data_IF_893405073755
#
_entry.id   IF_893405073755
#
_cell.length_a   1.000
_cell.length_b   1.000
_cell.length_c   1.000
_cell.angle_alpha   90.00
_cell.angle_beta   90.00
_cell.angle_gamma   90.00
#
_symmetry.space_group_name_H-M   'P 1'
#
loop_
_entity.id
_entity.type
_entity.pdbx_description
1 polymer ?
#
# COMPACT_ATOMS: atom_id res chain seq x y z
N UNK A 1 11.53 59.15 68.44
CA UNK A 1 10.85 60.32 67.71
C UNK A 1 10.10 59.60 66.92
N UNK A 2 8.66 59.73 66.71
CA UNK A 2 7.82 59.80 65.85
C UNK A 2 7.88 60.41 64.34
N UNK A 3 8.21 59.34 63.37
CA UNK A 3 8.35 60.33 62.36
C UNK A 3 6.97 60.33 61.79
N UNK A 4 6.20 61.78 62.11
CA UNK A 4 5.08 61.94 61.55
C UNK A 4 4.49 61.96 60.14
N UNK A 5 4.60 61.22 59.52
CA UNK A 5 3.72 61.56 58.21
C UNK A 5 3.10 62.65 57.60
N UNK A 6 4.06 63.41 56.63
CA UNK A 6 4.08 64.87 56.19
C UNK A 6 2.21 64.84 55.69
N UNK A 7 1.88 63.72 54.98
CA UNK A 7 0.65 63.91 54.72
C UNK A 7 -0.22 63.96 55.46
N UNK A 8 -0.12 64.04 57.10
CA UNK A 8 -1.19 64.23 58.64
C UNK A 8 -1.13 65.44 58.95
N UNK A 9 -0.34 66.52 58.35
CA UNK A 9 -0.62 67.74 58.99
C UNK A 9 -1.73 68.32 58.84
N UNK A 10 -2.02 69.30 59.10
CA UNK A 10 -3.56 69.90 59.39
C UNK A 10 -3.72 71.33 58.44
N UNK A 11 -3.87 70.84 57.14
CA UNK A 11 -4.72 72.16 56.54
C UNK A 11 -5.40 73.55 56.86
N UNK A 12 -5.15 74.45 56.78
CA UNK A 12 -5.67 75.43 57.34
C UNK A 12 -6.50 76.23 55.96
N UNK A 13 -7.98 76.42 55.82
CA UNK A 13 -8.81 77.09 55.08
C UNK A 13 -8.42 78.71 54.81
N UNK A 14 -8.45 78.83 53.83
CA UNK A 14 -8.04 80.58 53.35
C UNK A 14 -9.16 81.27 54.29
N UNK A 15 -10.44 80.97 55.45
CA UNK A 15 -11.38 81.39 56.07
C UNK A 15 -10.86 81.05 57.31
N UNK A 16 -9.58 80.47 57.37
CA UNK A 16 -9.23 80.27 58.60
C UNK A 16 -9.20 78.80 59.78
N UNK A 17 -10.51 78.03 59.13
CA UNK A 17 -10.77 77.29 59.60
C UNK A 17 -10.02 76.04 59.29
N UNK A 18 -9.59 75.11 60.46
CA UNK A 18 -9.27 73.99 59.97
C UNK A 18 -10.00 72.91 58.73
N UNK A 19 -9.30 73.02 57.34
CA UNK A 19 -9.80 72.12 56.60
C UNK A 19 -9.82 70.75 57.85
N UNK A 20 -10.70 69.61 56.85
CA UNK A 20 -10.64 68.29 57.40
C UNK A 20 -9.27 67.59 57.87
N UNK A 21 -9.83 67.02 59.15
CA UNK A 21 -9.10 66.40 60.16
C UNK A 21 -7.61 66.05 59.06
N UNK A 22 -6.65 65.64 59.28
CA UNK A 22 -5.42 65.63 58.35
C UNK A 22 -5.96 63.40 57.87
N UNK A 23 -5.93 63.09 59.12
CA UNK A 23 -6.26 61.38 58.98
C UNK A 23 -6.91 61.54 58.15
N UNK A 24 -8.42 62.05 57.99
CA UNK A 24 -9.67 62.02 57.07
C UNK A 24 -9.44 62.42 55.98
N UNK A 25 -8.68 63.08 55.31
CA UNK A 25 -8.41 63.69 53.86
C UNK A 25 -6.89 62.86 54.01
N UNK A 26 -6.41 61.73 54.37
CA UNK A 26 -5.29 60.86 54.08
C UNK A 26 -6.01 59.53 53.67
N UNK A 27 -7.18 59.16 54.77
CA UNK A 27 -7.65 58.01 54.26
C UNK A 27 -8.75 57.92 53.16
N UNK A 28 -9.36 59.66 52.75
CA UNK A 28 -9.97 59.91 51.98
C UNK A 28 -9.22 59.38 50.37
N UNK A 29 -7.73 60.27 50.87
CA UNK A 29 -6.99 59.90 49.24
C UNK A 29 -6.76 58.09 48.86
N UNK A 30 -6.98 57.60 50.29
CA UNK A 30 -6.83 56.12 49.77
C UNK A 30 -8.03 55.44 49.10
N UNK A 31 -8.95 55.51 49.45
CA UNK A 31 -10.35 55.42 49.45
C UNK A 31 -10.50 55.98 47.89
N UNK A 32 -10.17 57.72 47.41
CA UNK A 32 -10.30 57.89 46.23
C UNK A 32 -9.09 57.00 45.24
N UNK A 33 -7.74 56.38 45.51
CA UNK A 33 -7.14 55.71 44.83
C UNK A 33 -7.70 54.20 44.69
N UNK A 34 -8.09 53.83 45.72
CA UNK A 34 -8.81 52.54 45.45
C UNK A 34 -10.31 52.29 44.39
N UNK A 35 -11.01 53.11 44.80
CA UNK A 35 -12.11 54.18 43.63
C UNK A 35 -11.55 53.66 42.43
N UNK A 36 -10.62 54.53 42.17
CA UNK A 36 -10.12 54.50 40.96
C UNK A 36 -9.44 53.34 40.10
N UNK A 37 -8.86 52.28 40.65
CA UNK A 37 -8.28 51.43 41.10
C UNK A 37 -9.31 50.21 40.39
N UNK A 38 -10.57 50.29 41.42
CA UNK A 38 -12.00 49.16 41.36
C UNK A 38 -12.33 49.87 39.83
N UNK A 39 -12.62 50.68 39.28
CA UNK A 39 -13.00 51.25 38.15
C UNK A 39 -12.61 50.85 37.17
N UNK A 40 -11.12 51.05 37.09
CA UNK A 40 -10.48 49.80 35.74
C UNK A 40 -10.27 48.73 36.05
N UNK A 41 -10.55 48.16 37.05
CA UNK A 41 -10.36 46.89 37.24
C UNK A 41 -12.30 46.17 36.97
N UNK A 42 -12.69 46.52 37.07
CA UNK A 42 -13.74 46.83 36.63
C UNK A 42 -14.27 47.26 34.80
N UNK A 43 -13.42 48.05 34.45
CA UNK A 43 -13.69 48.09 32.96
C UNK A 43 -13.10 47.46 32.66
N UNK A 44 -11.60 46.75 33.00
CA UNK A 44 -11.26 45.81 32.64
C UNK A 44 -11.65 44.18 32.08
N UNK A 45 -12.61 43.71 33.38
CA UNK A 45 -12.91 43.03 33.49
C UNK A 45 -13.90 42.67 31.98
N UNK A 46 -15.03 43.94 32.08
CA UNK A 46 -15.98 44.18 31.31
C UNK A 46 -16.06 44.08 29.67
N UNK A 47 -14.74 44.52 29.48
CA UNK A 47 -13.79 44.65 28.39
C UNK A 47 -13.32 42.76 28.33
N UNK A 48 -12.66 41.61 28.86
CA UNK A 48 -12.77 40.94 28.39
C UNK A 48 -14.21 39.67 28.90
N UNK A 49 -14.63 39.88 29.03
CA UNK A 49 -15.84 39.52 29.58
C UNK A 49 -16.82 39.34 28.04
N UNK A 50 -16.98 40.51 27.07
CA UNK A 50 -17.48 41.02 25.91
C UNK A 50 -16.59 40.51 24.64
N UNK A 51 -15.15 40.29 24.73
CA UNK A 51 -14.24 39.81 24.04
C UNK A 51 -14.42 38.11 24.05
N UNK A 52 -14.32 37.60 25.25
CA UNK A 52 -15.65 36.34 24.96
C UNK A 52 -16.66 35.66 24.66
N UNK A 53 -17.88 36.87 24.90
CA UNK A 53 -18.59 36.48 24.47
C UNK A 53 -18.70 36.91 22.80
N UNK A 54 -18.03 37.40 21.85
CA UNK A 54 -17.81 38.21 20.65
C UNK A 54 -17.28 36.64 20.32
N UNK A 55 -16.43 35.74 20.74
CA UNK A 55 -15.51 34.82 20.53
C UNK A 55 -16.56 33.74 20.57
N UNK A 56 -17.29 32.96 21.56
CA UNK A 56 -19.21 32.39 21.76
C UNK A 56 -19.59 32.86 20.93
N UNK A 57 -20.26 33.78 20.45
CA UNK A 57 -20.77 34.01 19.12
C UNK A 57 -20.20 33.92 17.69
N UNK A 58 -19.16 34.25 17.51
CA UNK A 58 -18.39 33.26 16.20
C UNK A 58 -18.18 31.86 15.84
N UNK A 59 -18.18 31.78 17.34
CA UNK A 59 -17.62 30.16 17.50
C UNK A 59 -19.30 29.50 16.98
N UNK A 60 -20.51 30.00 17.88
CA UNK A 60 -21.19 29.82 17.66
C UNK A 60 -22.06 29.46 16.31
N UNK A 61 -21.81 31.02 15.54
CA UNK A 61 -21.92 30.36 14.24
C UNK A 61 -21.66 29.77 13.37
N UNK A 62 -20.08 29.71 13.59
CA UNK A 62 -19.15 28.55 12.75
C UNK A 62 -19.85 27.30 13.09
N UNK A 63 -20.31 26.69 14.03
CA UNK A 63 -20.82 25.56 14.57
C UNK A 63 -22.03 25.19 13.43
N UNK A 64 -23.02 26.60 13.45
CA UNK A 64 -23.98 26.63 12.64
C UNK A 64 -24.01 26.38 11.01
N UNK A 65 -23.23 27.24 10.61
CA UNK A 65 -22.47 27.09 9.42
C UNK A 65 -22.31 25.64 8.51
N UNK A 66 -21.09 25.23 9.89
CA UNK A 66 -20.19 23.86 9.22
C UNK A 66 -21.25 22.54 10.08
N UNK A 67 -21.94 22.40 10.66
CA UNK A 67 -22.67 21.34 11.07
C UNK A 67 -23.00 20.42 10.17
N UNK A 68 -23.98 21.05 9.38
CA UNK A 68 -24.56 20.78 8.07
C UNK A 68 -23.39 19.94 6.96
N UNK A 69 -22.52 20.69 6.20
CA UNK A 69 -21.49 20.20 5.33
C UNK A 69 -20.31 19.60 5.66
N UNK A 70 -19.94 19.64 7.13
CA UNK A 70 -18.98 18.39 7.91
C UNK A 70 -19.76 17.35 8.28
N UNK A 71 -21.19 17.08 8.84
CA UNK A 71 -21.80 15.73 9.12
C UNK A 71 -22.09 15.46 7.19
N UNK A 72 -22.53 15.69 6.62
CA UNK A 72 -22.94 15.21 4.92
C UNK A 72 -21.33 14.96 4.63
N UNK A 73 -20.23 15.27 4.61
CA UNK A 73 -18.98 14.85 4.47
C UNK A 73 -18.72 13.94 4.92
N UNK A 74 -18.92 13.82 6.03
CA UNK A 74 -18.90 12.20 7.47
C UNK A 74 -19.37 11.28 6.81
N UNK A 75 -20.63 11.29 6.56
CA UNK A 75 -21.60 10.45 6.26
C UNK A 75 -21.44 9.79 4.92
N UNK A 76 -20.54 10.63 3.91
CA UNK A 76 -20.73 10.55 2.79
C UNK A 76 -18.74 9.64 2.71
N UNK A 77 -18.17 9.99 3.64
CA UNK A 77 -16.97 8.81 3.84
C UNK A 77 -17.50 7.41 4.29
N UNK A 78 -18.65 8.01 5.46
CA UNK A 78 -18.57 6.09 5.96
C UNK A 78 -19.23 5.38 4.94
N UNK A 79 -20.23 6.17 3.77
CA UNK A 79 -20.76 5.55 2.69
C UNK A 79 -19.25 4.42 1.98
N UNK A 80 -18.64 5.54 1.59
CA UNK A 80 -17.29 4.89 0.81
C UNK A 80 -17.06 4.13 1.67
N UNK A 81 -16.66 4.15 2.69
CA UNK A 81 -15.80 2.82 3.68
C UNK A 81 -16.65 1.33 3.37
N UNK A 82 -18.32 1.74 3.65
CA UNK A 82 -19.50 0.40 3.93
C UNK A 82 -18.86 -0.07 2.20
N UNK A 83 -19.21 0.39 0.96
CA UNK A 83 -19.03 0.05 -0.64
C UNK A 83 -17.90 -0.36 -0.28
N UNK A 84 -16.92 0.02 -0.20
CA UNK A 84 -15.05 -0.80 -0.31
C UNK A 84 -15.49 -1.74 0.55
N UNK A 85 -15.60 -2.09 1.64
CA UNK A 85 -15.97 -3.27 2.58
C UNK A 85 -16.49 -4.25 1.89
N UNK A 86 -17.52 -4.11 1.46
CA UNK A 86 -18.49 -4.93 0.70
C UNK A 86 -17.88 -5.37 -0.73
N UNK A 87 -16.55 -4.50 -1.52
CA UNK A 87 -16.05 -4.89 -2.33
C UNK A 87 -14.84 -5.87 -1.90
N UNK A 88 -14.30 -5.38 -1.30
CA UNK A 88 -13.27 -6.43 -0.32
C UNK A 88 -13.68 -7.48 -0.22
N UNK A 89 -15.32 -7.89 0.64
CA UNK A 89 -15.63 -8.74 0.82
C UNK A 89 -15.72 -10.25 -0.50
N UNK A 90 -16.84 -9.43 -1.78
CA UNK A 90 -16.86 -10.33 -2.80
C UNK A 90 -15.58 -10.03 -3.58
N UNK A 91 -14.23 -9.26 -3.63
CA UNK A 91 -13.41 -9.72 -4.20
C UNK A 91 -12.51 -11.35 -3.30
N UNK A 92 -12.52 -11.33 -1.90
CA UNK A 92 -12.46 -12.18 -0.92
C UNK A 92 -12.93 -13.72 -1.69
N UNK A 93 -14.36 -13.80 -1.30
CA UNK A 93 -15.14 -14.49 -1.67
C UNK A 93 -14.26 -15.27 -3.60
N UNK A 94 -14.01 -14.40 -4.74
CA UNK A 94 -13.90 -15.27 -5.53
C UNK A 94 -12.42 -15.40 -5.73
N UNK A 95 -11.12 -15.06 -4.63
CA UNK A 95 -10.45 -15.10 -4.76
C UNK A 95 -10.08 -16.71 -4.01
N UNK A 96 -11.22 -17.04 -2.83
CA UNK A 96 -11.14 -18.38 -2.16
C UNK A 96 -11.66 -19.31 -3.08
N UNK A 97 -12.48 -18.93 -4.14
CA UNK A 97 -12.98 -19.83 -5.15
C UNK A 97 -11.87 -20.27 -6.21
N UNK A 98 -11.34 -19.03 -6.63
CA UNK A 98 -9.94 -19.11 -7.94
C UNK A 98 -8.74 -20.56 -7.04
N UNK A 99 -8.79 -19.74 -5.36
CA UNK A 99 -8.17 -20.64 -4.98
C UNK A 99 -8.20 -22.42 -4.91
N UNK A 100 -9.32 -22.66 -4.96
CA UNK A 100 -10.22 -23.94 -4.83
C UNK A 100 -9.61 -24.34 -5.87
N UNK A 101 -9.89 -23.76 -6.98
CA UNK A 101 -10.15 -24.25 -8.76
C UNK A 101 -8.59 -24.79 -8.82
N UNK A 102 -7.89 -23.62 -8.79
CA UNK A 102 -6.17 -23.75 -8.51
C UNK A 102 -5.43 -25.31 -8.15
N UNK A 103 -6.01 -25.05 -6.76
CA UNK A 103 -5.75 -26.49 -5.68
C UNK A 103 -6.27 -27.93 -6.40
N UNK A 104 -7.46 -27.75 -6.90
CA UNK A 104 -8.04 -28.82 -7.30
C UNK A 104 -7.22 -29.66 -8.87
N UNK A 105 -6.58 -28.32 -9.93
CA UNK A 105 -5.94 -28.24 -10.78
C UNK A 105 -4.48 -28.57 -10.71
N UNK A 106 -3.90 -28.33 -9.55
CA UNK A 106 -2.51 -28.72 -9.42
C UNK A 106 -2.35 -29.94 -8.49
N UNK A 107 -3.83 -30.77 -7.88
CA UNK A 107 -3.62 -31.58 -7.66
C UNK A 107 -3.51 -32.49 -9.03
N UNK A 108 -4.47 -32.76 -9.57
CA UNK A 108 -5.04 -33.22 -11.02
C UNK A 108 -3.55 -33.39 -11.94
N UNK A 109 -2.70 -32.00 -12.03
CA UNK A 109 -1.49 -32.31 -12.54
C UNK A 109 -0.21 -33.20 -11.92
N UNK A 110 -0.17 -33.18 -10.45
CA UNK A 110 0.43 -33.91 -9.58
C UNK A 110 0.14 -35.48 -9.77
N UNK A 111 -1.19 -35.57 -10.15
CA UNK A 111 -1.71 -37.32 -10.07
C UNK A 111 -1.51 -37.68 -12.00
N UNK A 112 -1.32 -36.74 -12.73
CA UNK A 112 -0.90 -37.04 -14.23
C UNK A 112 0.88 -37.35 -14.20
N UNK A 113 1.28 -36.48 -13.13
CA UNK A 113 2.86 -36.72 -13.22
C UNK A 113 3.57 -37.92 -12.95
N UNK A 114 2.67 -38.28 -11.46
CA UNK A 114 3.04 -39.54 -11.16
C UNK A 114 2.50 -40.89 -12.13
N UNK A 115 1.03 -41.04 -12.72
CA UNK A 115 0.92 -41.74 -13.81
C UNK A 115 2.20 -41.82 -14.77
N UNK A 116 2.49 -40.57 -15.43
CA UNK A 116 3.48 -40.51 -16.44
C UNK A 116 4.99 -41.39 -15.87
N UNK A 117 4.82 -40.71 -14.22
CA UNK A 117 6.47 -41.25 -14.18
C UNK A 117 6.08 -42.52 -14.07
N UNK A 118 5.34 -43.71 -13.51
CA UNK A 118 5.59 -45.22 -13.22
C UNK A 118 5.25 -45.50 -14.45
N UNK A 119 4.64 -45.08 -16.20
CA UNK A 119 4.95 -45.60 -17.28
C UNK A 119 5.95 -45.19 -17.61
N UNK A 120 6.60 -44.11 -17.55
CA UNK A 120 8.36 -44.20 -18.01
C UNK A 120 9.21 -45.24 -17.53
N UNK A 121 8.65 -45.39 -16.15
CA UNK A 121 9.85 -46.49 -15.34
C UNK A 121 9.08 -48.15 -15.88
N UNK A 122 7.92 -48.14 -15.82
CA UNK A 122 7.52 -49.51 -16.97
C UNK A 122 8.28 -50.06 -17.96
N UNK A 123 7.94 -49.11 -19.17
CA UNK A 123 8.90 -49.08 -20.01
C UNK A 123 10.33 -49.18 -20.38
N UNK A 124 11.33 -48.30 -19.34
CA UNK A 124 12.14 -49.02 -18.74
C UNK A 124 12.45 -50.06 -18.43
N UNK A 125 12.07 -50.55 -17.84
CA UNK A 125 11.84 -52.49 -16.82
C UNK A 125 11.68 -53.40 -18.27
N UNK A 126 10.61 -53.26 -19.06
CA UNK A 126 10.33 -53.45 -20.30
C UNK A 126 11.53 -53.82 -21.05
N UNK A 127 12.36 -52.24 -21.71
CA UNK A 127 13.26 -52.46 -22.46
C UNK A 127 14.39 -53.31 -22.05
N UNK A 128 14.76 -53.54 -20.69
CA UNK A 128 15.70 -53.80 -19.85
C UNK A 128 15.78 -55.53 -20.00
N UNK A 129 14.15 -55.54 -19.23
CA UNK A 129 14.29 -57.18 -19.40
C UNK A 129 13.77 -57.72 -21.04
N UNK A 130 13.33 -57.30 -22.19
CA UNK A 130 13.69 -57.52 -23.23
C UNK A 130 15.00 -57.67 -23.89
N UNK A 131 15.84 -56.69 -23.64
CA UNK A 131 17.28 -56.58 -23.85
C UNK A 131 18.06 -58.02 -23.29
N UNK A 132 17.66 -58.10 -21.84
CA UNK A 132 18.46 -58.74 -21.43
C UNK A 132 17.74 -60.29 -21.68
N UNK A 133 16.51 -60.44 -22.12
CA UNK A 133 15.66 -61.81 -22.78
C UNK A 133 16.88 -62.19 -24.21
N UNK A 134 17.19 -61.34 -24.85
CA UNK A 134 17.66 -60.89 -26.14
C UNK A 134 18.89 -61.61 -25.73
N UNK A 135 19.65 -60.96 -25.05
CA UNK A 135 21.25 -61.38 -24.98
C UNK A 135 21.53 -62.76 -24.07
N UNK A 136 20.21 -63.24 -23.34
CA UNK A 136 19.87 -64.60 -22.71
C UNK A 136 20.30 -65.76 -24.11
N UNK A 137 19.21 -65.44 -24.57
CA UNK A 137 19.12 -66.36 -26.04
C UNK A 137 20.20 -66.25 -26.93
N UNK A 138 20.85 -64.95 -27.10
CA UNK A 138 22.04 -64.93 -27.87
C UNK A 138 23.09 -65.86 -27.50
N UNK A 139 23.64 -65.85 -25.97
CA UNK A 139 24.21 -66.95 -25.15
C UNK A 139 24.42 -68.15 -25.34
N UNK A 140 22.75 -68.69 -25.33
CA UNK A 140 22.57 -69.81 -25.39
C UNK A 140 23.01 -70.49 -27.28
N UNK A 141 22.41 -69.42 -28.05
CA UNK A 141 22.67 -70.33 -29.03
C UNK A 141 24.43 -69.93 -29.22
N UNK A 142 24.62 -68.96 -28.88
CA UNK A 142 26.65 -69.37 -29.07
C UNK A 142 26.92 -70.52 -28.02
N UNK A 143 26.75 -70.94 -26.61
CA UNK A 143 27.05 -71.99 -26.36
C UNK A 143 26.46 -73.34 -27.22
N UNK A 144 25.20 -73.01 -27.95
CA UNK A 144 25.12 -74.79 -28.61
C UNK A 144 26.19 -74.32 -29.97
N UNK A 145 26.56 -73.78 -30.70
CA UNK A 145 27.23 -73.34 -31.62
C UNK A 145 28.50 -73.98 -31.14
N UNK A 146 28.79 -73.19 -30.23
CA UNK A 146 30.25 -74.19 -29.31
C UNK A 146 30.38 -75.22 -29.26
N UNK A 147 29.41 -76.00 -28.21
CA UNK A 147 29.19 -77.38 -28.57
C UNK A 147 29.21 -78.19 -29.96
N UNK A 148 28.59 -77.70 -31.01
CA UNK A 148 28.38 -78.49 -31.57
C UNK A 148 30.14 -78.54 -32.95
N UNK A 149 30.86 -77.92 -32.32
CA UNK A 149 32.18 -77.35 -32.58
C UNK A 149 33.69 -77.53 -31.58
N UNK A 150 33.16 -78.74 -30.95
CA UNK A 150 34.17 -78.81 -29.75
C UNK A 150 35.44 -79.02 -30.03
N UNK A 151 35.99 -78.79 -31.84
CA UNK A 151 37.55 -78.88 -32.04
C UNK A 151 37.89 -77.82 -32.97
N UNK A 152 37.04 -76.75 -32.35
CA UNK A 152 37.50 -75.40 -33.13
C UNK A 152 37.62 -74.28 -31.85
N UNK A 153 38.58 -74.41 -31.12
CA UNK A 153 39.15 -73.61 -30.09
C UNK A 153 40.08 -72.88 -30.80
N UNK A 154 39.86 -71.58 -30.54
CA UNK A 154 41.07 -70.52 -31.03
C UNK A 154 41.25 -70.80 -32.32
N UNK A 155 41.24 -69.54 -33.09
CA UNK A 155 42.00 -68.49 -33.64
C UNK A 155 41.17 -67.36 -34.36
N UNK A 156 41.35 -66.45 -33.89
CA UNK A 156 41.57 -65.28 -34.71
C UNK A 156 40.14 -64.37 -35.79
N UNK A 157 39.68 -63.46 -35.54
CA UNK A 157 38.77 -62.01 -36.59
C UNK A 157 39.57 -61.38 -36.30
N UNK A 158 41.12 -60.79 -36.33
CA UNK A 158 41.48 -59.27 -36.75
C UNK A 158 40.43 -59.11 -38.18
N UNK A 159 39.78 -58.71 -38.22
CA UNK A 159 39.31 -57.49 -39.45
C UNK A 159 38.67 -56.14 -39.49
N UNK A 160 39.56 -54.92 -39.29
CA UNK A 160 39.57 -54.07 -40.45
C UNK A 160 37.97 -53.54 -40.61
N UNK A 161 38.17 -52.38 -40.16
CA UNK A 161 38.82 -50.90 -40.70
C UNK A 161 37.54 -50.94 -41.82
N UNK A 162 36.81 -49.59 -41.95
CA UNK A 162 36.31 -48.47 -42.73
C UNK A 162 34.97 -48.00 -42.81
N UNK A 163 35.08 -46.60 -43.10
CA UNK A 163 35.62 -45.46 -43.12
C UNK A 163 35.56 -44.61 -42.52
N UNK A 164 36.17 -43.42 -42.57
CA UNK A 164 36.36 -42.42 -41.67
C UNK A 164 35.42 -41.72 -43.17
N UNK A 165 34.26 -41.53 -42.53
CA UNK A 165 33.29 -40.02 -43.75
C UNK A 165 33.51 -38.72 -42.72
N UNK A 166 34.22 -38.35 -43.17
CA UNK A 166 33.89 -36.62 -42.73
C UNK A 166 32.72 -36.02 -43.71
N UNK A 167 32.29 -34.86 -43.10
CA UNK A 167 30.72 -34.35 -43.80
C UNK A 167 29.65 -34.75 -42.56
N UNK A 168 29.27 -34.29 -42.32
CA UNK A 168 28.93 -32.72 -42.25
C UNK A 168 28.91 -31.68 -41.07
N UNK A 169 29.47 -30.44 -40.92
CA UNK A 169 29.13 -29.64 -39.89
C UNK A 169 27.56 -28.97 -39.96
N UNK A 170 27.02 -29.40 -38.83
CA UNK A 170 25.57 -28.62 -39.16
C UNK A 170 25.41 -28.22 -36.95
N UNK A 171 26.18 -26.97 -36.87
CA UNK A 171 25.60 -25.73 -36.51
C UNK A 171 24.41 -25.55 -35.47
N UNK A 172 24.68 -26.14 -34.30
CA UNK A 172 24.10 -24.83 -33.13
C UNK A 172 22.43 -25.19 -32.83
N UNK A 173 21.62 -24.48 -32.09
CA UNK A 173 22.17 -24.00 -30.87
C UNK A 173 21.62 -24.35 -29.83
N UNK A 174 22.52 -24.95 -28.96
CA UNK A 174 22.02 -24.67 -27.22
C UNK A 174 21.18 -23.96 -26.99
N UNK A 175 19.55 -25.11 -26.30
CA UNK A 175 18.92 -24.41 -25.34
C UNK A 175 19.14 -24.10 -24.58
N UNK A 176 19.69 -22.78 -24.64
CA UNK A 176 19.40 -21.30 -23.91
C UNK A 176 18.89 -21.95 -22.08
N UNK A 177 19.65 -21.59 -21.41
CA UNK A 177 19.27 -21.23 -20.25
C UNK A 177 20.44 -21.26 -19.71
N UNK A 178 21.15 -20.24 -19.62
CA UNK A 178 22.43 -19.56 -19.22
C UNK A 178 22.07 -19.21 -17.70
N UNK A 179 22.82 -20.18 -17.11
CA UNK A 179 23.24 -19.67 -15.53
C UNK A 179 24.23 -18.92 -15.52
N UNK A 180 23.98 -17.64 -15.43
CA UNK A 180 24.77 -16.43 -15.92
C UNK A 180 24.49 -14.96 -14.50
N UNK A 181 24.97 -15.64 -13.27
CA UNK A 181 25.49 -14.27 -12.52
C UNK A 181 24.58 -12.87 -11.65
N UNK A 182 24.28 -13.56 -10.19
CA UNK A 182 24.24 -12.23 -10.02
C UNK A 182 24.48 -11.12 -10.27
N UNK A 183 24.28 -10.17 -11.14
CA UNK A 183 25.37 -9.48 -11.60
C UNK A 183 24.70 -8.21 -11.14
N UNK A 184 25.15 -7.53 -9.70
CA UNK A 184 24.67 -6.38 -9.49
C UNK A 184 24.74 -5.42 -10.49
N UNK A 185 24.21 -4.46 -10.77
CA UNK A 185 24.55 -2.89 -11.25
C UNK A 185 24.60 -2.29 -10.18
N UNK A 186 26.11 -1.82 -10.08
CA UNK A 186 26.59 -0.59 -9.41
C UNK A 186 26.06 0.39 -10.31
N UNK A 187 25.27 1.54 -9.98
CA UNK A 187 24.57 2.60 -10.13
C UNK A 187 25.85 3.41 -9.63
N UNK A 188 26.94 3.94 -10.70
CA UNK A 188 27.76 4.90 -10.07
C UNK A 188 27.09 6.47 -10.57
N UNK A 189 27.14 7.08 -9.43
CA UNK A 189 27.47 8.76 -9.02
C UNK A 189 26.91 9.68 -10.05
N UNK A 190 26.22 10.74 -10.15
CA UNK A 190 26.37 12.04 -10.32
C UNK A 190 25.28 12.12 -11.61
N UNK A 191 24.83 13.44 -12.00
CA UNK A 191 24.89 14.54 -11.31
C UNK A 191 23.84 15.58 -11.33
N UNK A 192 23.43 16.37 -10.15
CA UNK A 192 22.95 17.95 -10.20
C UNK A 192 21.20 18.00 -11.15
N UNK A 193 20.22 18.86 -10.83
CA UNK A 193 20.07 19.69 -9.80
C UNK A 193 19.29 20.80 -10.27
N UNK A 194 17.85 20.72 -9.01
CA UNK A 194 16.89 21.89 -9.34
C UNK A 194 15.71 21.67 -10.04
N UNK A 195 14.37 22.24 -10.11
CA UNK A 195 13.92 22.64 -8.68
C UNK A 195 12.74 23.65 -8.96
N UNK A 196 12.04 23.26 -7.96
CA UNK A 196 10.53 24.32 -7.66
C UNK A 196 9.70 23.97 -8.48
N UNK A 197 7.92 23.84 -8.46
CA UNK A 197 7.26 24.48 -6.64
C UNK A 197 6.20 24.50 -7.57
N UNK A 198 5.13 23.99 -6.69
CA UNK A 198 3.77 24.74 -6.03
C UNK A 198 2.69 24.90 -7.13
N UNK A 199 1.76 24.49 -7.22
CA UNK A 199 0.27 24.84 -6.81
C UNK A 199 -0.38 25.35 -7.42
N UNK A 200 -1.70 25.36 -8.08
CA UNK A 200 -2.99 24.76 -6.62
C UNK A 200 -4.59 24.75 -7.77
N UNK A 201 -5.14 24.62 -6.59
CA UNK A 201 -6.81 23.70 -7.23
C UNK A 201 -7.98 24.72 -7.89
N UNK A 202 -8.69 24.29 -8.50
CA UNK A 202 -9.81 24.26 -9.14
C UNK A 202 -11.20 24.96 -8.22
N UNK A 203 -11.72 26.02 -9.17
CA UNK A 203 -13.27 26.45 -8.31
C UNK A 203 -14.47 25.92 -9.54
N UNK A 204 -15.21 25.55 -8.76
CA UNK A 204 -16.76 24.61 -8.81
C UNK A 204 -17.99 25.39 -9.25
N UNK A 205 -19.28 25.65 -10.15
CA UNK A 205 -20.57 25.82 -9.73
C UNK A 205 -21.10 24.64 -10.59
N UNK A 206 -22.13 23.60 -10.21
CA UNK A 206 -23.87 24.33 -9.87
C UNK A 206 -24.45 24.67 -11.44
N UNK A 207 -25.17 23.50 -11.20
CA UNK A 207 -26.13 23.84 -12.50
C UNK A 207 -27.40 23.05 -12.54
N UNK A 208 -28.63 22.85 -11.72
CA UNK A 208 -29.93 22.13 -11.72
C UNK A 208 -30.67 21.58 -12.88
N UNK A 209 -30.98 20.22 -12.83
CA UNK A 209 -32.79 20.23 -13.07
C UNK A 209 -32.87 19.23 -14.45
N UNK A 210 -33.67 18.20 -13.87
CA UNK A 210 -34.94 18.02 -14.92
C UNK A 210 -34.87 17.37 -15.74
N UNK A 211 -35.07 15.29 -15.23
CA UNK A 211 -36.60 14.79 -15.73
C UNK A 211 -36.78 14.26 -17.18
N UNK A 212 -37.16 12.84 -16.96
CA UNK A 212 -38.47 11.92 -17.26
C UNK A 212 -37.76 11.47 -18.90
N UNK A 213 -38.06 9.86 -18.96
CA UNK A 213 -38.55 8.59 -19.51
C UNK A 213 -37.37 7.48 -20.23
N UNK A 214 -37.66 6.69 -20.44
CA UNK A 214 -38.07 5.42 -20.07
C UNK A 214 -37.50 3.96 -20.53
N UNK A 215 -37.01 3.03 -20.30
CA UNK A 215 -36.02 2.34 -20.92
C UNK A 215 -36.70 1.28 -22.00
N UNK A 216 -35.66 0.65 -22.67
CA UNK A 216 -36.07 -0.61 -23.82
C UNK A 216 -34.74 -0.92 -24.02
N UNK A 217 -35.15 -2.35 -23.68
CA UNK A 217 -34.28 -3.58 -23.56
C UNK A 217 -34.62 -4.20 -24.63
N UNK A 218 -33.35 -4.48 -25.80
CA UNK A 218 -33.42 -5.68 -26.84
C UNK A 218 -31.71 -5.76 -26.66
N UNK A 219 -31.60 -7.14 -26.54
CA UNK A 219 -30.45 -7.73 -26.88
C UNK A 219 -30.66 -8.74 -27.84
N UNK A 220 -29.94 -8.37 -28.77
CA UNK A 220 -29.33 -9.90 -29.51
C UNK A 220 -27.94 -9.22 -30.86
N UNK A 221 -26.83 -10.47 -30.30
CA UNK A 221 -26.10 -10.78 -31.14
C UNK A 221 -24.96 -10.03 -32.00
N UNK A 222 -23.87 -10.25 -31.76
CA UNK A 222 -22.66 -10.64 -32.46
C UNK A 222 -22.54 -9.36 -33.30
N UNK A 223 -20.75 -9.02 -33.13
CA UNK A 223 -20.28 -8.14 -33.89
C UNK A 223 -18.58 -7.49 -33.12
N UNK A 224 -18.30 -8.46 -33.48
CA UNK A 224 -16.20 -8.61 -33.29
C UNK A 224 -15.66 -7.60 -33.29
N UNK A 225 -14.61 -7.18 -32.42
CA UNK A 225 -13.85 -6.04 -32.26
C UNK A 225 -12.89 -4.87 -32.93
N UNK A 226 -13.15 -4.03 -31.95
CA UNK A 226 -11.54 -3.19 -32.53
C UNK A 226 -10.76 -2.43 -30.87
N UNK A 227 -9.88 -2.52 -30.80
CA UNK A 227 -8.99 -2.21 -29.73
C UNK A 227 -8.74 -1.60 -28.66
N UNK A 228 -8.18 -1.60 -27.57
CA UNK A 228 -8.19 -0.70 -26.60
C UNK A 228 -7.15 0.81 -26.72
N UNK A 229 -7.73 1.74 -26.19
CA UNK A 229 -6.56 2.74 -25.28
C UNK A 229 -7.22 3.50 -24.39
N UNK A 230 -6.75 2.98 -22.82
CA UNK A 230 -6.48 4.59 -21.97
C UNK A 230 -6.81 4.39 -20.96
N UNK A 231 -5.44 4.56 -19.71
CA UNK A 231 -5.04 4.62 -18.39
C UNK A 231 -6.19 3.66 -17.50
N UNK A 232 -5.82 3.26 -16.46
CA UNK A 232 -4.72 3.11 -15.59
C UNK A 232 -4.81 3.09 -14.36
N UNK A 233 -4.56 1.66 -13.80
CA UNK A 233 -5.24 1.28 -12.57
C UNK A 233 -3.78 1.50 -11.05
N UNK A 234 -4.08 2.22 -10.54
CA UNK A 234 -3.12 1.64 -9.03
C UNK A 234 -3.33 0.28 -8.39
N UNK A 235 -2.24 -0.91 -8.53
CA UNK A 235 -1.90 -1.77 -8.07
C UNK A 235 -0.80 -1.35 -6.85
N UNK A 236 -1.54 -1.97 -5.58
CA UNK A 236 -0.86 -1.84 -3.95
C UNK A 236 0.92 -2.26 -4.49
N UNK A 237 1.28 -1.53 -3.55
CA UNK A 237 2.68 -2.12 -2.87
C UNK A 237 3.36 -1.14 -1.47
N UNK A 238 2.91 -1.90 -0.31
CA UNK A 238 4.17 -0.81 0.72
C UNK A 238 3.80 -0.01 1.49
N UNK A 239 3.19 -0.23 2.76
CA UNK A 239 4.48 0.78 3.89
C UNK A 239 3.41 -0.34 4.97
N UNK A 240 4.58 -1.21 5.40
CA UNK A 240 4.40 -1.92 6.58
C UNK A 240 5.81 -1.07 7.50
N UNK A 241 5.38 -0.62 8.63
CA UNK A 241 6.21 0.07 9.50
C UNK A 241 6.01 -0.26 10.49
N UNK A 242 7.15 -1.29 10.75
CA UNK A 242 7.40 -2.55 11.98
C UNK A 242 8.93 -1.92 12.40
N UNK A 243 8.55 -1.04 13.72
CA UNK A 243 9.51 -1.26 15.26
C UNK A 243 11.18 -0.68 14.79
N UNK A 244 11.00 0.22 15.43
CA UNK A 244 12.39 1.09 16.50
C UNK A 244 12.22 1.82 17.31
N UNK A 245 12.50 1.52 18.33
CA UNK A 245 12.95 2.43 19.78
C UNK A 245 11.95 2.61 20.38
#
# INVERSE_FOLDING_TARGET
>A
MMASDPKLKAEIGADGLAREAPVIAYTEKIIEEEQVQLRKYIEENYTKIRDVEREFGNLSMELKLTAGPKKAAMEHLRKKIEVSTERIHAAKLKEEEARKAFEAASKVVKDEEATKQSLCEDLNSLVQQSSNTQYARLEELKRRLEALNPNRSSTSIQQVQEPETKSVVDSAPAANANQTHPGKPENNHGNEEGGKEHGQRPATAEGESKAKKKPQNQGRGRGIGIMNKGRGGWTGAGFDVDGRN
#
